data_IF_135235283316
#
_entry.id   IF_135235283316
#
_cell.length_a   1.000
_cell.length_b   1.000
_cell.length_c   1.000
_cell.angle_alpha   90.00
_cell.angle_beta   90.00
_cell.angle_gamma   90.00
#
_symmetry.space_group_name_H-M   'P 1'
#
loop_
_entity.id
_entity.type
_entity.pdbx_description
1 polymer ?
#
# COMPACT_ATOMS: atom_id res chain seq x y z
N UNK A 1 -4.25 -13.18 -35.77
CA UNK A 1 -4.55 -12.88 -34.87
C UNK A 1 -6.52 -13.40 -34.20
N UNK A 2 -7.30 -14.30 -35.03
CA UNK A 2 -8.43 -14.84 -34.55
C UNK A 2 -7.83 -16.05 -34.40
N UNK A 3 -6.55 -16.62 -35.08
CA UNK A 3 -6.43 -17.94 -34.81
C UNK A 3 -5.04 -18.58 -34.03
N UNK A 4 -4.93 -17.07 -33.74
CA UNK A 4 -3.52 -17.10 -32.61
C UNK A 4 -4.40 -17.81 -31.18
N UNK A 5 -5.63 -17.04 -30.94
CA UNK A 5 -6.49 -16.79 -29.99
C UNK A 5 -7.03 -18.59 -29.52
N UNK A 6 -7.16 -18.98 -30.81
CA UNK A 6 -7.72 -20.39 -30.76
C UNK A 6 -6.49 -21.33 -30.53
N UNK A 7 -5.44 -21.39 -30.76
CA UNK A 7 -4.45 -21.99 -30.52
C UNK A 7 -3.78 -22.31 -28.60
N UNK A 8 -3.96 -20.73 -28.39
CA UNK A 8 -3.82 -20.75 -26.51
C UNK A 8 -4.66 -21.01 -25.75
N UNK A 9 -6.03 -21.15 -26.57
CA UNK A 9 -7.23 -22.03 -24.99
C UNK A 9 -6.94 -23.69 -25.99
N UNK A 10 -6.50 -24.14 -26.58
CA UNK A 10 -6.58 -25.25 -26.87
C UNK A 10 -5.08 -26.15 -25.64
N UNK A 11 -4.24 -25.35 -25.75
CA UNK A 11 -3.11 -25.41 -25.14
C UNK A 11 -3.34 -25.69 -23.21
N UNK A 12 -4.28 -24.41 -23.17
CA UNK A 12 -4.55 -24.38 -22.10
C UNK A 12 -5.54 -25.28 -21.25
N UNK A 13 -6.33 -26.29 -22.03
CA UNK A 13 -7.46 -27.32 -22.53
C UNK A 13 -6.79 -28.79 -22.17
N UNK A 14 -5.90 -28.62 -23.08
CA UNK A 14 -4.95 -29.97 -22.64
C UNK A 14 -4.07 -30.36 -21.36
N UNK A 15 -3.53 -29.16 -20.55
CA UNK A 15 -2.96 -29.28 -19.41
C UNK A 15 -4.10 -29.87 -18.35
N UNK A 16 -5.40 -29.78 -19.07
CA UNK A 16 -6.42 -29.73 -17.60
C UNK A 16 -6.94 -31.44 -17.50
N UNK A 17 -6.47 -32.50 -18.22
CA UNK A 17 -6.60 -33.60 -18.74
C UNK A 17 -6.27 -34.81 -18.05
N UNK A 18 -4.80 -34.75 -17.63
CA UNK A 18 -4.26 -35.88 -16.86
C UNK A 18 -4.55 -36.46 -15.53
N UNK A 19 -5.65 -37.72 -15.40
CA UNK A 19 -5.76 -38.12 -13.78
C UNK A 19 -5.02 -38.70 -13.53
N UNK A 20 -4.10 -38.48 -12.17
CA UNK A 20 -3.36 -39.15 -11.42
C UNK A 20 -4.99 -38.79 -9.79
N UNK A 21 -5.09 -40.24 -9.92
CA UNK A 21 -5.64 -40.31 -8.20
C UNK A 21 -4.58 -41.05 -7.19
N UNK A 22 -4.26 -40.37 -6.27
CA UNK A 22 -4.54 -40.97 -5.12
C UNK A 22 -4.79 -40.52 -3.81
N UNK A 23 -5.58 -40.60 -3.07
CA UNK A 23 -6.07 -40.03 -1.92
C UNK A 23 -5.22 -39.66 -0.94
N UNK A 24 -5.08 -38.42 -0.34
CA UNK A 24 -4.91 -38.17 0.67
C UNK A 24 -5.79 -37.11 1.74
N UNK A 25 -6.66 -37.44 2.10
CA UNK A 25 -7.67 -36.12 3.01
C UNK A 25 -7.23 -35.60 4.16
N UNK A 26 -6.74 -34.46 4.16
CA UNK A 26 -6.40 -33.34 4.96
C UNK A 26 -6.94 -32.14 5.03
N UNK A 27 -8.28 -31.88 5.28
CA UNK A 27 -8.68 -30.93 6.03
C UNK A 27 -7.57 -29.79 6.58
N UNK A 28 -7.13 -29.28 6.02
CA UNK A 28 -6.39 -27.93 6.05
C UNK A 28 -7.29 -26.72 5.85
N UNK A 29 -8.12 -26.56 6.87
CA UNK A 29 -9.07 -25.04 7.03
C UNK A 29 -7.56 -24.23 7.17
N UNK A 30 -7.73 -22.74 5.84
CA UNK A 30 -7.33 -21.62 6.14
C UNK A 30 -7.27 -20.70 7.83
N UNK A 31 -6.64 -21.38 8.72
CA UNK A 31 -7.20 -20.82 9.90
C UNK A 31 -6.65 -18.89 9.35
N UNK A 32 -7.17 -18.49 9.27
CA UNK A 32 -6.81 -16.49 9.13
C UNK A 32 -7.31 -16.78 11.02
N UNK A 33 -5.62 -16.80 11.51
CA UNK A 33 -5.94 -16.45 12.52
C UNK A 33 -6.30 -14.54 13.00
N UNK A 34 -7.82 -14.50 13.20
CA UNK A 34 -7.97 -12.76 13.93
C UNK A 34 -7.70 -12.81 14.88
N UNK A 35 -6.67 -11.73 15.52
CA UNK A 35 -6.56 -11.03 16.21
C UNK A 35 -7.16 -9.65 16.79
N UNK A 36 -7.89 -9.33 18.30
CA UNK A 36 -8.57 -8.05 18.25
C UNK A 36 -8.02 -7.02 17.83
N UNK A 37 -8.94 -6.02 17.53
CA UNK A 37 -8.98 -4.49 17.25
C UNK A 37 -8.16 -3.89 19.03
N UNK A 38 -6.83 -3.76 19.05
CA UNK A 38 -6.69 -2.75 20.24
C UNK A 38 -7.54 -1.19 20.53
N UNK A 39 -8.43 -0.77 21.51
CA UNK A 39 -8.51 0.60 21.48
C UNK A 39 -7.28 1.48 21.46
N UNK A 40 -6.91 2.37 20.34
CA UNK A 40 -6.23 3.31 20.28
C UNK A 40 -6.35 4.41 21.45
N UNK A 41 -5.64 4.56 22.62
CA UNK A 41 -5.30 5.56 23.31
C UNK A 41 -5.25 7.31 22.77
N UNK A 42 -6.16 7.81 23.48
CA UNK A 42 -6.66 9.22 23.05
C UNK A 42 -5.34 10.41 23.08
N UNK A 43 -4.86 10.68 22.02
CA UNK A 43 -4.32 11.75 21.92
C UNK A 43 -4.98 13.44 22.11
N UNK A 44 -4.14 13.54 23.27
CA UNK A 44 -4.64 15.41 23.61
C UNK A 44 -3.61 15.92 22.65
N UNK A 45 -4.79 16.47 21.36
CA UNK A 45 -3.96 18.07 20.93
C UNK A 45 -4.70 18.93 21.09
N UNK A 46 -3.53 19.97 21.70
CA UNK A 46 -3.98 21.23 22.09
C UNK A 46 -4.17 22.19 20.84
N UNK A 47 -5.82 22.39 20.73
CA UNK A 47 -6.00 22.78 19.69
C UNK A 47 -6.17 24.79 19.82
N UNK A 48 -5.26 25.54 18.91
CA UNK A 48 -5.52 26.75 18.64
C UNK A 48 -6.71 26.96 17.73
N UNK A 49 -7.63 27.81 18.39
CA UNK A 49 -9.37 28.39 17.53
C UNK A 49 -8.93 28.84 16.28
N UNK A 50 -9.17 27.53 15.25
CA UNK A 50 -9.52 28.28 13.69
C UNK A 50 -10.72 28.43 13.62
N UNK A 51 -10.73 29.70 13.42
CA UNK A 51 -12.03 29.99 13.04
C UNK A 51 -12.83 29.21 11.99
N UNK A 52 -14.16 29.20 12.25
CA UNK A 52 -14.72 27.77 11.67
C UNK A 52 -15.28 28.30 10.07
N UNK A 53 -15.63 29.69 9.63
CA UNK A 53 -15.46 30.16 8.72
C UNK A 53 -14.34 29.96 7.67
N UNK A 54 -13.20 29.99 8.50
CA UNK A 54 -11.97 29.79 7.84
C UNK A 54 -11.73 28.54 7.07
N UNK A 55 -12.43 27.33 8.03
CA UNK A 55 -12.01 26.06 7.86
C UNK A 55 -12.99 25.58 6.43
N UNK A 56 -14.39 26.11 6.70
CA UNK A 56 -15.14 25.73 5.32
C UNK A 56 -14.86 26.07 4.39
N UNK A 57 -13.91 27.20 4.26
CA UNK A 57 -13.76 27.56 3.00
C UNK A 57 -12.06 27.05 2.41
N UNK A 58 -11.50 26.79 3.46
CA UNK A 58 -10.81 25.81 3.05
C UNK A 58 -10.55 24.08 3.10
N UNK A 59 -11.60 23.85 3.51
CA UNK A 59 -12.42 22.47 2.67
C UNK A 59 -12.85 22.79 1.44
N UNK A 60 -13.80 23.72 1.28
CA UNK A 60 -14.41 23.62 -0.03
C UNK A 60 -13.21 23.90 -1.35
N UNK A 61 -12.49 24.81 -0.62
CA UNK A 61 -10.96 24.40 -2.19
C UNK A 61 -10.21 23.32 -1.85
N UNK A 62 -10.03 23.19 -1.00
CA UNK A 62 -9.41 21.07 -1.10
C UNK A 62 -10.23 20.32 -1.70
N UNK A 63 -11.64 20.51 -1.04
CA UNK A 63 -12.75 19.58 -2.51
C UNK A 63 -12.48 19.82 -4.03
N UNK A 64 -12.70 21.66 -3.92
CA UNK A 64 -12.68 21.99 -5.47
C UNK A 64 -11.19 21.35 -5.83
N UNK A 65 -10.43 21.48 -5.45
CA UNK A 65 -8.82 21.33 -5.89
C UNK A 65 -8.81 19.70 -6.42
N UNK A 66 -9.38 18.38 -5.71
CA UNK A 66 -9.23 17.33 -5.80
C UNK A 66 -10.41 17.16 -7.20
N UNK A 67 -11.40 17.45 -7.21
CA UNK A 67 -11.72 17.38 -8.00
C UNK A 67 -11.27 18.09 -9.22
N UNK A 68 -10.78 18.75 -9.61
CA UNK A 68 -10.49 19.53 -10.86
C UNK A 68 -9.16 18.78 -11.22
N UNK A 69 -8.65 18.66 -10.07
CA UNK A 69 -7.40 17.61 -10.75
C UNK A 69 -7.58 16.10 -11.35
N UNK A 70 -8.33 15.10 -10.38
CA UNK A 70 -9.03 14.09 -11.00
C UNK A 70 -9.20 14.42 -11.85
N UNK A 71 -10.34 15.09 -12.37
CA UNK A 71 -11.41 15.08 -13.24
C UNK A 71 -10.27 15.66 -14.72
N UNK A 72 -9.49 16.18 -14.74
CA UNK A 72 -8.18 16.57 -15.70
C UNK A 72 -7.28 15.68 -15.91
N UNK A 73 -6.84 14.64 -14.75
CA UNK A 73 -6.17 13.37 -15.45
C UNK A 73 -7.22 12.75 -16.47
N UNK A 74 -8.36 12.39 -15.58
CA UNK A 74 -9.50 11.34 -16.55
C UNK A 74 -9.36 11.67 -17.65
N UNK A 75 -9.68 12.88 -18.11
CA UNK A 75 -9.92 13.51 -19.64
C UNK A 75 -8.89 13.30 -20.01
N UNK A 76 -7.64 13.56 -20.01
CA UNK A 76 -6.17 13.92 -20.64
C UNK A 76 -5.66 12.24 -20.95
N UNK A 77 -6.06 11.03 -19.75
CA UNK A 77 -6.24 9.58 -19.77
C UNK A 77 -6.88 9.58 -21.07
N UNK A 78 -8.03 10.11 -21.31
CA UNK A 78 -9.25 9.83 -22.76
C UNK A 78 -10.19 8.72 -21.64
N UNK A 79 -10.30 8.54 -20.35
CA UNK A 79 -11.19 7.67 -19.77
C UNK A 79 -12.37 8.28 -19.19
N UNK A 80 -13.18 7.47 -19.78
CA UNK A 80 -14.68 7.90 -19.89
C UNK A 80 -15.36 7.80 -18.04
N UNK A 81 -15.09 9.46 -18.06
CA UNK A 81 -15.72 9.62 -16.56
C UNK A 81 -17.11 9.38 -16.07
N UNK A 82 -17.98 8.76 -15.83
CA UNK A 82 -19.25 8.25 -15.52
C UNK A 82 -19.88 9.47 -14.87
N UNK A 83 -21.38 9.46 -14.25
CA UNK A 83 -21.63 9.96 -13.00
C UNK A 83 -21.22 9.26 -11.71
N UNK A 84 -21.22 8.02 -11.62
CA UNK A 84 -20.34 7.21 -10.96
C UNK A 84 -19.19 7.55 -10.20
N UNK A 85 -18.33 8.21 -11.19
CA UNK A 85 -17.22 8.25 -10.86
C UNK A 85 -17.45 9.65 -10.02
N UNK A 86 -17.77 10.53 -10.63
CA UNK A 86 -17.47 12.41 -9.77
C UNK A 86 -18.66 11.73 -8.65
N UNK A 87 -19.48 10.71 -8.37
CA UNK A 87 -20.37 10.57 -6.96
C UNK A 87 -19.15 10.16 -6.05
N UNK A 88 -18.19 9.35 -6.42
CA UNK A 88 -17.44 8.47 -5.19
C UNK A 88 -16.32 9.67 -5.10
N UNK A 89 -15.61 9.75 -6.13
CA UNK A 89 -14.64 11.16 -5.93
C UNK A 89 -15.82 12.21 -4.61
N UNK A 90 -16.77 12.82 -4.92
CA UNK A 90 -17.19 13.59 -4.04
C UNK A 90 -17.28 13.07 -2.82
N UNK A 91 -17.80 11.80 -2.61
CA UNK A 91 -18.16 11.14 -1.30
C UNK A 91 -16.49 10.97 -0.37
N UNK A 92 -16.10 10.92 -1.32
CA UNK A 92 -14.00 10.52 -0.10
C UNK A 92 -13.65 12.02 -0.58
N UNK A 93 -13.88 12.99 -1.34
CA UNK A 93 -13.07 14.25 -1.37
C UNK A 93 -13.68 15.09 0.13
N UNK A 94 -15.14 14.53 0.40
CA UNK A 94 -15.87 15.35 1.65
C UNK A 94 -15.30 14.51 2.88
N UNK A 95 -14.96 13.30 2.40
CA UNK A 95 -14.48 12.93 3.95
C UNK A 95 -13.39 13.39 4.71
N UNK A 96 -12.57 13.49 3.45
CA UNK A 96 -10.91 14.06 3.56
C UNK A 96 -11.17 15.25 3.97
N UNK A 97 -11.67 16.44 3.12
CA UNK A 97 -12.14 17.80 3.28
C UNK A 97 -12.53 17.97 5.02
N UNK A 98 -13.51 16.97 5.32
CA UNK A 98 -14.16 17.07 7.27
C UNK A 98 -12.83 16.91 7.97
N UNK A 99 -11.72 15.95 8.00
CA UNK A 99 -11.04 16.01 8.82
C UNK A 99 -11.21 15.51 10.22
N UNK A 100 -12.59 15.06 10.48
CA UNK A 100 -12.95 14.65 11.76
C UNK A 100 -13.45 12.99 11.63
N UNK A 101 -13.27 12.34 12.03
CA UNK A 101 -13.52 10.84 12.73
C UNK A 101 -15.43 10.83 12.05
N UNK A 102 -16.06 11.83 12.48
CA UNK A 102 -17.77 11.95 11.61
C UNK A 102 -17.86 11.85 10.47
N UNK A 103 -16.66 12.93 9.54
CA UNK A 103 -16.77 12.79 8.39
C UNK A 103 -16.49 11.48 7.59
N UNK A 104 -15.04 11.18 8.41
CA UNK A 104 -14.81 9.55 7.42
C UNK A 104 -15.61 8.68 7.15
N UNK A 105 -16.91 8.35 8.83
CA UNK A 105 -17.56 7.28 8.71
C UNK A 105 -18.72 7.81 8.10
N UNK A 106 -19.18 8.90 7.77
CA UNK A 106 -20.13 9.52 7.32
C UNK A 106 -19.71 9.06 5.11
N UNK A 107 -18.41 9.41 5.01
CA UNK A 107 -18.15 8.70 3.83
C UNK A 107 -17.98 7.37 3.71
N UNK A 108 -17.29 6.87 4.56
CA UNK A 108 -17.44 5.35 4.54
C UNK A 108 -18.94 4.65 4.44
N UNK A 109 -19.74 5.36 5.28
CA UNK A 109 -21.25 5.10 4.70
C UNK A 109 -21.81 5.02 4.06
N UNK A 110 -21.51 6.39 3.11
CA UNK A 110 -21.88 6.46 1.62
C UNK A 110 -21.82 5.88 0.50
N UNK A 111 -20.35 5.85 0.40
CA UNK A 111 -19.34 4.57 -0.04
C UNK A 111 -20.37 2.95 -0.18
N UNK A 112 -20.59 2.89 1.39
CA UNK A 112 -21.17 1.35 1.37
C UNK A 112 -22.33 1.19 0.90
N UNK A 113 -23.65 2.62 0.94
CA UNK A 113 -24.97 2.31 0.32
C UNK A 113 -24.67 2.61 -1.21
N UNK A 114 -23.78 3.43 -1.82
CA UNK A 114 -23.37 3.40 -3.13
C UNK A 114 -23.18 2.17 -3.96
N UNK A 115 -22.53 1.46 -2.97
CA UNK A 115 -21.86 -0.21 -3.74
C UNK A 115 -23.22 -1.48 -4.06
N UNK A 116 -22.93 -0.93 -5.11
CA UNK A 116 -24.36 -2.15 -5.84
C UNK A 116 -24.17 -3.68 -4.88
N UNK A 117 -25.62 -4.05 -4.97
CA UNK A 117 -26.32 -5.41 -5.00
C UNK A 117 -25.13 -6.18 -5.37
N UNK A 118 -24.36 -7.15 -4.35
CA UNK A 118 -23.85 -8.05 -4.38
C UNK A 118 -24.13 -9.71 -4.87
N UNK A 119 -24.83 -9.56 -5.38
CA UNK A 119 -25.66 -10.74 -6.47
C UNK A 119 -24.79 -10.20 -8.34
N UNK A 120 -24.89 -8.91 -8.04
CA UNK A 120 -24.47 -8.28 -9.49
C UNK A 120 -23.41 -8.43 -9.53
N UNK A 121 -22.38 -9.18 -9.92
CA UNK A 121 -20.86 -9.58 -9.51
C UNK A 121 -20.41 -8.55 -10.40
N UNK A 122 -20.59 -8.76 -11.80
CA UNK A 122 -19.87 -7.57 -12.91
C UNK A 122 -19.86 -6.36 -12.75
N UNK A 123 -20.96 -5.97 -11.93
CA UNK A 123 -21.17 -4.41 -11.33
C UNK A 123 -20.99 -4.04 -10.06
N UNK A 124 -20.87 -5.28 -9.47
CA UNK A 124 -20.12 -4.78 -8.03
C UNK A 124 -18.44 -4.42 -8.09
N UNK A 125 -18.06 -5.60 -8.59
CA UNK A 125 -16.70 -6.12 -9.03
C UNK A 125 -16.36 -4.41 -10.02
N UNK A 126 -17.00 -3.89 -10.52
CA UNK A 126 -16.06 -2.88 -11.67
C UNK A 126 -16.86 -1.32 -10.71
N UNK A 127 -17.47 -1.20 -10.08
CA UNK A 127 -17.68 -0.19 -8.95
C UNK A 127 -17.22 0.00 -7.44
N UNK A 128 -16.00 -1.61 -7.15
CA UNK A 128 -15.38 -1.76 -6.25
C UNK A 128 -14.04 -0.97 -6.84
N UNK A 129 -14.08 -1.61 -7.77
CA UNK A 129 -12.44 -1.12 -8.58
C UNK A 129 -12.35 0.15 -8.78
N UNK A 130 -13.30 0.66 -9.40
CA UNK A 130 -13.10 2.39 -9.82
C UNK A 130 -13.02 2.72 -8.02
N UNK A 131 -14.06 2.84 -6.88
CA UNK A 131 -13.70 3.38 -5.74
C UNK A 131 -12.14 3.55 -5.46
N UNK A 132 -11.68 2.33 -5.67
CA UNK A 132 -10.28 1.86 -4.88
C UNK A 132 -9.43 2.46 -6.16
N UNK A 133 -9.35 2.85 -7.36
CA UNK A 133 -8.75 3.61 -8.47
C UNK A 133 -9.18 5.29 -8.24
N UNK A 134 -10.20 5.75 -7.81
CA UNK A 134 -10.16 7.06 -7.54
C UNK A 134 -9.78 7.05 -6.09
N UNK A 135 -9.49 6.64 -4.99
CA UNK A 135 -8.49 7.01 -4.10
C UNK A 135 -7.36 6.89 -4.24
N UNK A 136 -6.29 6.18 -4.80
CA UNK A 136 -5.15 5.65 -5.21
C UNK A 136 -5.07 6.85 -5.94
N UNK A 137 -5.93 7.35 -7.15
CA UNK A 137 -5.44 8.80 -7.50
C UNK A 137 -5.02 9.75 -6.84
N UNK A 138 -6.19 10.15 -5.49
CA UNK A 138 -6.64 11.10 -4.86
C UNK A 138 -5.00 10.91 -4.12
N UNK A 139 -4.44 9.74 -3.87
CA UNK A 139 -3.25 9.87 -2.51
C UNK A 139 -2.23 10.14 -3.52
N UNK A 140 -2.06 9.61 -4.75
CA UNK A 140 -1.19 9.54 -6.18
C UNK A 140 -0.69 11.08 -6.27
N UNK A 141 -1.84 11.89 -6.39
CA UNK A 141 -1.47 13.62 -6.58
C UNK A 141 -1.76 14.18 -5.46
N UNK A 142 -2.37 13.97 -4.41
CA UNK A 142 -2.32 14.96 -3.50
C UNK A 142 -1.89 15.04 -2.07
N UNK A 143 -1.56 13.18 -2.21
CA UNK A 143 -1.13 12.31 -0.75
C UNK A 143 -0.20 13.45 -0.75
N UNK A 144 0.95 14.24 -1.06
CA UNK A 144 1.72 14.94 0.23
C UNK A 144 1.75 15.71 1.12
N UNK A 145 0.29 15.78 1.35
CA UNK A 145 -0.23 16.26 2.34
C UNK A 145 -0.61 14.62 3.47
N UNK A 146 0.37 14.83 4.72
CA UNK A 146 -0.06 14.10 5.70
C UNK A 146 -1.22 13.85 6.09
N UNK A 147 -2.17 15.25 5.89
CA UNK A 147 -3.75 14.66 6.38
C UNK A 147 -4.57 14.04 5.55
N UNK A 148 -4.24 14.40 4.54
CA UNK A 148 -5.29 13.71 2.99
C UNK A 148 -5.22 12.34 3.17
N UNK A 149 -3.66 11.45 2.97
CA UNK A 149 -3.27 10.05 3.42
C UNK A 149 -4.20 9.62 4.96
N UNK A 150 -4.21 10.11 6.05
CA UNK A 150 -4.38 9.50 7.07
C UNK A 150 -6.38 9.63 7.18
N UNK A 151 -6.80 10.89 6.49
CA UNK A 151 -8.22 10.83 6.38
C UNK A 151 -8.96 9.66 5.36
N UNK A 152 -8.22 9.40 3.82
CA UNK A 152 -7.76 7.51 3.46
C UNK A 152 -8.07 6.66 3.98
N UNK A 153 -7.10 6.66 5.01
CA UNK A 153 -7.18 5.76 6.12
C UNK A 153 -8.10 5.47 6.34
N UNK A 154 -8.36 6.69 7.78
CA UNK A 154 -9.78 6.24 8.52
C UNK A 154 -11.03 6.39 7.56
N UNK A 155 -11.24 6.43 6.79
CA UNK A 155 -12.17 6.46 5.66
C UNK A 155 -12.68 4.81 5.36
N UNK A 156 -11.20 4.09 5.00
CA UNK A 156 -10.79 2.75 5.01
C UNK A 156 -11.43 2.02 6.52
N UNK A 157 -10.77 2.27 7.67
CA UNK A 157 -10.94 1.52 8.88
C UNK A 157 -12.37 1.79 8.87
N UNK A 158 -13.18 2.67 8.54
CA UNK A 158 -14.63 2.81 9.14
C UNK A 158 -15.00 2.03 8.16
N UNK A 159 -15.03 1.91 6.40
CA UNK A 159 -15.63 1.15 5.78
C UNK A 159 -15.77 -0.49 6.15
N UNK A 160 -13.86 -0.49 6.55
CA UNK A 160 -14.38 -2.07 6.85
C UNK A 160 -15.21 -2.75 8.25
N UNK A 161 -15.92 -1.45 9.29
CA UNK A 161 -16.80 -1.81 10.11
C UNK A 161 -18.27 -1.65 9.53
N UNK A 162 -18.19 -1.49 8.23
CA UNK A 162 -19.32 -1.33 7.36
C UNK A 162 -19.71 -3.35 6.94
N UNK A 163 -20.55 -3.88 7.40
CA UNK A 163 -20.75 -5.48 6.81
C UNK A 163 -21.90 -5.21 5.86
N UNK A 164 -21.13 -5.71 4.74
CA UNK A 164 -21.46 -5.56 3.26
C UNK A 164 -22.17 -7.10 2.84
N UNK A 165 -21.48 -8.08 3.31
CA UNK A 165 -21.36 -9.52 3.23
C UNK A 165 -20.50 -10.03 2.13
N UNK A 166 -20.46 -11.29 1.51
CA UNK A 166 -19.56 -11.79 0.73
C UNK A 166 -19.69 -11.67 -0.60
N UNK A 167 -18.43 -11.52 -1.66
CA UNK A 167 -18.54 -10.68 -3.05
C UNK A 167 -17.70 -12.33 -3.78
N UNK A 168 -17.82 -12.29 -4.92
CA UNK A 168 -16.93 -13.23 -6.00
C UNK A 168 -16.00 -12.63 -6.29
N UNK A 169 -14.82 -12.47 -6.40
CA UNK A 169 -13.77 -11.95 -7.25
C UNK A 169 -13.23 -13.42 -7.93
N UNK A 170 -13.29 -13.48 -9.12
CA UNK A 170 -12.26 -14.70 -9.65
C UNK A 170 -12.59 -15.83 -9.65
N UNK A 171 -13.69 -16.29 -8.61
CA UNK A 171 -14.00 -17.65 -7.98
C UNK A 171 -13.81 -17.61 -6.31
N UNK A 172 -12.83 -16.66 -5.81
CA UNK A 172 -12.63 -16.28 -4.51
C UNK A 172 -14.11 -15.66 -3.94
N UNK A 173 -14.40 -16.20 -2.82
CA UNK A 173 -14.68 -15.40 -2.15
C UNK A 173 -14.50 -14.60 -1.04
N UNK A 174 -14.98 -13.21 -1.33
CA UNK A 174 -13.96 -12.10 -0.35
C UNK A 174 -15.11 -11.46 0.35
N UNK A 175 -14.82 -10.94 2.20
CA UNK A 175 -16.09 -9.94 2.69
C UNK A 175 -15.28 -8.74 1.97
N UNK A 176 -16.59 -8.10 1.60
CA UNK A 176 -16.51 -6.49 1.02
C UNK A 176 -16.00 -5.75 1.89
N UNK A 177 -15.04 -4.61 1.42
CA UNK A 177 -13.83 -3.87 2.57
C UNK A 177 -13.32 -4.71 3.82
N UNK A 178 -13.71 -5.50 4.45
CA UNK A 178 -12.74 -6.11 5.07
C UNK A 178 -11.61 -6.72 4.82
N UNK A 179 -12.13 -7.57 3.53
CA UNK A 179 -11.04 -8.14 2.69
C UNK A 179 -10.25 -7.44 1.44
N UNK A 180 -10.59 -6.06 1.03
CA UNK A 180 -10.76 -5.25 0.33
C UNK A 180 -10.12 -5.80 -0.93
N UNK A 181 -11.54 -6.50 -1.55
CA UNK A 181 -11.69 -7.03 -2.94
C UNK A 181 -10.64 -5.74 -4.16
N UNK A 182 -10.06 -6.90 -5.05
CA UNK A 182 -9.77 -6.02 -6.07
C UNK A 182 -8.92 -5.14 -5.56
N UNK A 183 -8.66 -4.43 -4.12
CA UNK A 183 -7.28 -3.60 -4.27
C UNK A 183 -5.65 -3.71 -4.34
N UNK A 184 -5.80 -4.77 -4.55
CA UNK A 184 -4.17 -5.47 -4.87
C UNK A 184 -3.72 -5.04 -6.08
N UNK A 185 -5.08 -5.85 -6.99
CA UNK A 185 -4.99 -5.21 -8.08
C UNK A 185 -4.71 -3.85 -8.72
N UNK A 186 -6.11 -3.15 -7.89
CA UNK A 186 -6.02 -1.87 -8.47
C UNK A 186 -4.20 -1.23 -8.14
N UNK A 187 -3.80 -1.49 -6.66
CA UNK A 187 -2.51 -0.73 -6.08
C UNK A 187 -1.46 -1.20 -6.93
N UNK A 188 -1.11 -2.23 -7.50
CA UNK A 188 -0.35 -2.56 -8.49
C UNK A 188 -0.30 -1.98 -9.81
N UNK A 189 -0.82 -1.22 -10.32
CA UNK A 189 -1.03 -0.40 -11.11
C UNK A 189 -0.15 0.79 -11.04
N UNK A 190 -0.36 1.33 -9.61
CA UNK A 190 0.07 2.47 -9.34
C UNK A 190 1.89 2.47 -9.01
N UNK A 191 1.94 0.81 -8.33
CA UNK A 191 2.93 0.35 -8.02
C UNK A 191 3.84 -0.21 -9.14
N UNK A 192 3.48 -0.62 -10.44
CA UNK A 192 4.21 -0.73 -11.80
C UNK A 192 4.69 -0.01 -12.25
N UNK A 193 4.46 1.44 -11.96
CA UNK A 193 4.43 2.92 -12.21
C UNK A 193 5.76 2.98 -11.85
N UNK A 194 6.57 2.69 -11.35
CA UNK A 194 8.18 3.04 -10.48
C UNK A 194 8.87 3.25 -11.43
N UNK A 195 8.92 4.85 -11.09
CA UNK A 195 9.86 5.68 -12.10
C UNK A 195 11.65 5.50 -12.57
N UNK A 196 11.68 4.59 -11.39
CA UNK A 196 13.70 3.93 -11.00
C UNK A 196 13.59 2.77 -11.81
N UNK A 197 12.43 1.83 -12.18
CA UNK A 197 12.55 0.88 -13.43
C UNK A 197 12.35 1.11 -15.02
N UNK A 198 12.05 2.26 -15.06
CA UNK A 198 11.73 2.72 -16.38
C UNK A 198 13.05 2.69 -17.38
N UNK A 199 13.64 1.40 -18.07
CA UNK A 199 14.74 1.01 -19.02
C UNK A 199 15.08 2.12 -20.11
N UNK A 200 14.12 2.94 -20.39
CA UNK A 200 14.89 4.42 -21.43
C UNK A 200 14.76 5.69 -20.65
N UNK A 201 14.70 5.76 -19.20
CA UNK A 201 14.16 6.73 -18.52
C UNK A 201 15.97 7.51 -18.43
N UNK A 202 16.46 8.67 -18.99
CA UNK A 202 17.65 9.23 -18.87
C UNK A 202 17.35 10.30 -17.38
N UNK A 203 16.46 10.79 -16.83
CA UNK A 203 15.80 11.13 -16.01
C UNK A 203 14.24 10.96 -15.17
N UNK A 204 14.24 11.11 -13.91
CA UNK A 204 13.12 10.81 -13.16
C UNK A 204 12.32 12.08 -13.38
N UNK A 205 11.24 12.13 -13.74
CA UNK A 205 10.10 13.01 -13.82
C UNK A 205 9.60 13.17 -12.06
N UNK A 206 9.87 14.30 -11.75
CA UNK A 206 9.36 14.49 -10.37
C UNK A 206 7.88 14.79 -10.26
N UNK A 207 6.42 14.46 -11.00
CA UNK A 207 5.55 14.17 -10.93
C UNK A 207 5.65 12.83 -10.29
N UNK A 208 6.18 11.64 -11.29
CA UNK A 208 6.32 10.36 -11.33
C UNK A 208 6.46 10.03 -10.16
N UNK A 209 7.82 10.44 -9.62
CA UNK A 209 8.79 10.57 -8.23
C UNK A 209 7.78 10.92 -6.80
N UNK A 210 7.01 11.96 -7.13
CA UNK A 210 6.42 12.34 -5.67
C UNK A 210 4.97 11.36 -5.73
N UNK A 211 4.50 11.28 -6.60
CA UNK A 211 2.93 10.03 -6.98
C UNK A 211 3.76 8.51 -6.37
N UNK A 212 5.00 8.18 -6.64
CA UNK A 212 4.84 6.88 -6.32
C UNK A 212 5.72 7.00 -4.83
N UNK A 213 5.75 7.93 -4.42
CA UNK A 213 6.32 8.47 -2.81
C UNK A 213 5.20 8.75 -1.95
N UNK A 214 3.96 9.02 -2.44
CA UNK A 214 2.68 9.19 -2.34
C UNK A 214 2.19 7.94 -2.02
N UNK A 215 2.49 6.96 -2.74
CA UNK A 215 1.51 5.76 -3.02
C UNK A 215 2.20 4.80 -1.98
N UNK A 216 3.64 4.81 -1.78
CA UNK A 216 4.33 4.11 -0.64
C UNK A 216 3.79 4.42 1.04
N UNK A 217 4.02 5.86 0.79
CA UNK A 217 3.20 6.26 1.99
C UNK A 217 2.18 5.84 2.79
N UNK A 218 0.96 6.06 2.21
CA UNK A 218 -0.15 5.39 1.86
C UNK A 218 0.23 4.13 2.11
N UNK A 219 0.13 2.63 1.75
CA UNK A 219 0.52 1.52 1.67
C UNK A 219 1.09 1.38 3.30
N UNK A 220 2.19 2.07 3.28
CA UNK A 220 2.84 2.02 4.99
C UNK A 220 2.10 2.23 5.31
N UNK A 221 1.03 3.36 5.68
CA UNK A 221 0.22 3.69 6.64
C UNK A 221 -1.50 2.28 6.71
N UNK A 222 -1.83 1.91 5.36
CA UNK A 222 -2.05 0.70 5.61
C UNK A 222 -1.84 -0.55 6.12
N UNK A 223 -0.66 -0.72 5.93
CA UNK A 223 0.00 -1.50 6.76
C UNK A 223 0.09 -1.67 8.24
N UNK A 224 0.26 -0.16 8.68
CA UNK A 224 0.06 0.05 9.61
C UNK A 224 -0.98 -0.05 10.61
N UNK A 225 -1.87 0.26 9.98
CA UNK A 225 -3.09 -0.05 10.62
C UNK A 225 -4.44 -1.35 10.62
N UNK A 226 -3.24 -2.63 9.78
CA UNK A 226 -3.36 -3.91 9.45
C UNK A 226 -4.54 -3.79 8.56
N UNK A 227 -4.83 -3.46 7.48
CA UNK A 227 -5.95 -3.22 6.51
C UNK A 227 -5.31 -3.64 5.48
N UNK A 228 -4.08 -3.46 4.95
CA UNK A 228 -3.54 -4.12 3.82
C UNK A 228 -2.23 -5.23 4.63
N UNK A 229 -2.17 -6.76 4.09
CA UNK A 229 -1.48 -7.40 4.64
C UNK A 229 -0.21 -7.73 3.23
N UNK A 230 -0.13 -6.52 2.11
CA UNK A 230 0.79 -6.82 0.95
C UNK A 230 2.07 -6.57 1.52
N UNK A 231 2.88 -7.85 1.85
CA UNK A 231 3.67 -7.36 2.33
C UNK A 231 5.34 -7.48 1.20
N UNK A 232 4.94 -7.95 -0.10
CA UNK A 232 6.21 -7.77 -0.81
C UNK A 232 6.51 -6.46 -1.33
N UNK A 233 5.27 -5.38 -1.59
CA UNK A 233 5.95 -4.66 -1.59
C UNK A 233 7.05 -3.56 -0.62
N UNK A 234 6.65 -3.33 0.33
CA UNK A 234 7.60 -3.22 1.60
C UNK A 234 8.76 -3.66 0.89
N UNK A 235 8.64 -5.28 0.93
CA UNK A 235 9.93 -5.81 0.84
C UNK A 235 10.73 -5.54 -0.52
N UNK A 236 10.31 -5.52 -1.62
CA UNK A 236 10.36 -5.17 -3.15
C UNK A 236 11.21 -3.53 -2.31
N UNK A 237 10.78 -2.82 -2.09
CA UNK A 237 11.02 -1.42 -1.80
C UNK A 237 12.48 -1.54 -0.76
N UNK A 238 12.38 -1.92 -0.10
CA UNK A 238 13.35 -1.82 1.03
C UNK A 238 14.49 -2.87 0.46
N UNK A 239 14.39 -4.02 -0.16
CA UNK A 239 15.36 -4.85 -1.05
C UNK A 239 15.98 -3.33 -2.22
N UNK A 240 15.14 -3.04 -3.11
CA UNK A 240 15.73 -2.29 -4.37
C UNK A 240 16.43 -0.88 -3.32
N UNK A 241 16.31 -0.56 -2.26
CA UNK A 241 16.88 0.22 -1.76
C UNK A 241 18.39 0.25 -0.77
N UNK A 242 18.47 -1.00 -0.44
CA UNK A 242 19.05 -0.83 0.49
C UNK A 242 20.06 -2.10 0.09
N UNK A 243 19.53 -2.98 -0.48
CA UNK A 243 20.10 -4.70 -0.76
C UNK A 243 20.89 -4.64 -2.31
N UNK A 244 20.45 -3.67 -3.19
CA UNK A 244 21.32 -3.29 -4.03
C UNK A 244 22.17 -2.14 -4.30
N UNK A 245 23.06 -2.32 -5.19
CA UNK A 245 24.44 -1.12 -5.82
C UNK A 245 23.39 0.50 -6.13
N UNK A 246 24.38 1.29 -5.91
CA UNK A 246 23.54 2.67 -5.80
C UNK A 246 23.81 3.31 -7.08
N UNK A 247 25.21 2.28 -7.79
CA UNK A 247 25.47 3.49 -9.11
C UNK A 247 24.40 2.77 -10.04
N UNK A 248 23.28 4.17 -10.02
CA UNK A 248 22.24 4.19 -10.91
C UNK A 248 22.29 5.90 -11.06
N UNK A 249 21.66 6.34 -11.90
CA UNK A 249 21.01 7.41 -12.84
C UNK A 249 21.15 8.64 -11.17
N UNK A 250 21.35 9.74 -11.85
CA UNK A 250 20.98 10.86 -10.59
C UNK A 250 19.62 11.10 -10.06
N UNK A 251 19.51 10.70 -9.07
CA UNK A 251 18.35 10.87 -8.42
C UNK A 251 17.84 9.22 -8.37
N UNK A 252 17.92 8.25 -8.73
CA UNK A 252 17.03 7.80 -8.41
C UNK A 252 17.42 6.91 -7.38
N UNK A 253 18.62 6.74 -6.62
CA UNK A 253 19.35 6.49 -5.89
C UNK A 253 18.60 6.80 -4.42
N UNK A 254 18.30 8.15 -4.40
CA UNK A 254 17.35 8.94 -3.38
C UNK A 254 16.13 9.34 -3.49
N UNK A 255 15.20 8.77 -4.62
CA UNK A 255 14.16 8.26 -4.93
C UNK A 255 13.66 6.77 -3.90
N UNK A 256 14.65 5.91 -4.29
CA UNK A 256 14.62 4.19 -3.85
C UNK A 256 14.73 4.91 -2.44
N UNK A 257 15.73 5.26 -2.11
CA UNK A 257 16.19 5.92 -0.52
C UNK A 257 15.07 5.95 0.36
N UNK A 258 14.27 7.42 -0.30
CA UNK A 258 13.03 8.24 0.62
C UNK A 258 11.86 7.44 0.56
N UNK A 259 11.27 6.28 -0.62
CA UNK A 259 10.80 5.16 -0.46
C UNK A 259 10.81 4.48 0.63
N UNK A 260 11.97 3.60 0.61
CA UNK A 260 12.56 2.72 1.69
C UNK A 260 11.95 3.59 3.10
N UNK A 261 12.37 4.83 3.53
CA UNK A 261 12.20 5.48 4.55
C UNK A 261 10.66 5.61 4.82
N UNK A 262 10.04 5.89 3.98
CA UNK A 262 8.40 6.09 4.40
C UNK A 262 8.21 4.56 4.78
N UNK A 263 8.08 3.46 4.12
CA UNK A 263 8.12 2.72 4.56
C UNK A 263 8.78 2.18 6.18
N UNK A 264 9.65 2.70 6.71
CA UNK A 264 10.01 2.37 7.99
C UNK A 264 9.55 3.31 9.20
N UNK A 265 9.14 4.53 8.28
CA UNK A 265 8.79 5.51 9.04
C UNK A 265 7.34 5.18 9.94
N UNK A 266 6.59 4.47 8.89
CA UNK A 266 4.93 4.43 8.92
C UNK A 266 4.45 3.14 9.27
N UNK A 267 5.60 1.85 8.90
CA UNK A 267 5.68 0.61 9.15
C UNK A 267 6.17 -0.74 10.02
N UNK A 268 7.33 0.09 10.46
CA UNK A 268 8.34 -0.56 11.16
C UNK A 268 8.41 -1.70 11.85
N UNK A 269 6.77 -1.31 13.08
CA UNK A 269 6.40 -2.25 14.39
C UNK A 269 6.32 -2.98 13.46
N UNK A 270 5.41 -2.96 12.60
CA UNK A 270 4.87 -4.60 11.88
C UNK A 270 6.00 -5.05 10.99
N UNK A 271 6.89 -4.44 10.67
CA UNK A 271 7.43 -5.31 9.41
C UNK A 271 8.73 -5.91 10.52
N UNK A 272 8.91 -4.80 11.83
CA UNK A 272 9.82 -5.75 12.75
C UNK A 272 9.20 -7.04 13.30
N UNK A 273 7.70 -6.53 13.55
CA UNK A 273 6.59 -7.95 14.00
C UNK A 273 6.70 -9.22 13.26
N UNK A 274 6.96 -8.77 11.88
CA UNK A 274 7.08 -9.77 11.38
C UNK A 274 7.97 -11.03 10.88
N UNK A 275 9.44 -9.66 11.13
CA UNK A 275 10.84 -10.55 10.98
C UNK A 275 11.04 -11.61 12.18
N UNK A 276 10.50 -11.18 13.03
CA UNK A 276 10.36 -11.63 14.47
C UNK A 276 10.02 -12.79 14.28
N UNK A 277 8.37 -13.07 13.57
CA UNK A 277 7.48 -14.24 13.62
C UNK A 277 8.30 -15.30 12.15
N UNK A 278 9.27 -15.02 11.68
CA UNK A 278 9.88 -15.77 10.77
C UNK A 278 11.78 -15.94 11.44
N UNK A 279 11.61 -16.54 11.99
CA UNK A 279 12.67 -17.09 12.93
C UNK A 279 13.72 -17.74 12.14
N UNK A 280 14.30 -17.34 10.80
CA UNK A 280 14.87 -17.86 10.16
C UNK A 280 15.34 -19.49 9.48
N UNK A 281 13.92 -19.53 8.95
CA UNK A 281 13.50 -20.76 8.37
C UNK A 281 14.80 -20.76 7.36
N UNK A 282 15.97 -21.38 7.24
CA UNK A 282 16.91 -21.72 6.30
C UNK A 282 16.41 -22.19 5.17
N UNK A 283 15.18 -22.62 4.74
CA UNK A 283 15.32 -23.57 3.91
C UNK A 283 13.81 -23.15 3.38
N UNK A 284 13.45 -21.75 3.27
CA UNK A 284 12.24 -21.42 1.94
C UNK A 284 12.73 -21.94 0.89
N UNK A 285 11.45 -23.04 0.32
CA UNK A 285 11.88 -23.04 -1.15
C UNK A 285 11.23 -21.89 -1.92
N UNK A 286 11.95 -21.92 -3.33
CA UNK A 286 11.46 -20.95 -3.81
C UNK A 286 10.06 -20.33 -4.33
N UNK A 287 9.02 -21.62 -3.96
CA UNK A 287 7.60 -21.76 -4.14
C UNK A 287 7.17 -21.20 -3.03
N UNK A 288 6.95 -20.87 -2.08
CA UNK A 288 6.65 -20.81 -0.54
C UNK A 288 6.29 -19.34 -0.62
N UNK A 289 4.93 -18.95 -0.57
CA UNK A 289 4.50 -17.67 -0.19
C UNK A 289 5.40 -16.68 1.02
N UNK A 290 6.25 -17.30 1.64
CA UNK A 290 7.40 -16.44 2.34
C UNK A 290 8.70 -15.83 1.49
N UNK A 291 8.81 -16.42 0.67
CA UNK A 291 10.11 -16.38 -0.49
C UNK A 291 10.45 -15.12 -1.01
N UNK A 292 11.14 -14.05 -0.18
CA UNK A 292 11.40 -12.78 -0.97
C UNK A 292 12.96 -12.72 -1.09
N UNK A 293 12.93 -12.68 -2.90
CA UNK A 293 14.53 -12.96 -3.15
C UNK A 293 15.72 -11.10 -2.29
N UNK A 294 16.47 -11.80 -2.19
CA UNK A 294 17.27 -10.84 -1.58
C UNK A 294 18.41 -10.32 -2.98
N UNK A 295 18.60 -9.39 -2.49
CA UNK A 295 19.74 -8.02 -3.23
C UNK A 295 21.13 -8.82 -3.05
N UNK A 296 21.57 -8.39 -4.00
CA UNK A 296 23.46 -9.06 -4.04
C UNK A 296 23.95 -8.27 -2.88
N UNK A 297 23.70 -7.52 -2.37
CA UNK A 297 24.51 -6.51 -0.97
C UNK A 297 24.18 -7.65 0.24
N UNK A 298 23.20 -8.60 0.07
CA UNK A 298 22.62 -8.78 1.64
C UNK A 298 22.86 -10.65 1.30
N UNK A 299 23.72 -11.06 1.70
CA UNK A 299 23.89 -12.40 1.90
C UNK A 299 23.27 -13.48 2.49
N UNK A 300 22.09 -13.48 3.33
CA UNK A 300 21.08 -13.94 4.39
C UNK A 300 20.07 -14.66 3.71
N UNK A 301 19.60 -15.26 4.67
CA UNK A 301 18.06 -15.70 3.78
C UNK A 301 16.99 -14.88 3.15
N UNK A 302 16.49 -15.10 1.98
CA UNK A 302 15.85 -14.88 0.89
C UNK A 302 14.24 -14.57 1.71
N UNK A 303 14.40 -14.11 2.80
CA UNK A 303 12.97 -14.19 3.88
C UNK A 303 12.94 -12.55 4.72
N UNK A 304 11.61 -12.08 5.09
CA UNK A 304 11.66 -11.11 5.74
C UNK A 304 12.15 -12.12 8.02
N UNK A 305 13.59 -11.43 8.33
CA UNK A 305 13.86 -11.82 9.10
C UNK A 305 14.93 -10.81 9.63
N UNK A 306 15.26 -11.50 11.31
CA UNK A 306 15.70 -10.09 12.38
C UNK A 306 17.00 -10.04 11.38
N UNK A 307 18.26 -10.66 10.89
CA UNK A 307 19.33 -10.49 9.87
C UNK A 307 19.05 -9.55 9.26
N UNK A 308 18.11 -9.72 8.01
CA UNK A 308 17.88 -8.67 6.79
C UNK A 308 17.52 -7.64 7.48
N UNK A 309 16.29 -7.62 8.92
CA UNK A 309 16.64 -6.37 9.51
C UNK A 309 17.64 -5.53 10.24
N UNK A 310 18.96 -6.29 10.76
CA UNK A 310 20.15 -5.78 11.24
C UNK A 310 20.86 -5.11 10.01
N UNK A 311 21.07 -5.51 8.72
CA UNK A 311 21.40 -5.58 7.68
C UNK A 311 20.82 -4.28 7.47
N UNK A 312 19.58 -3.75 6.86
CA UNK A 312 18.90 -2.50 6.54
C UNK A 312 18.96 -1.56 7.54
N UNK A 313 19.26 -1.73 9.03
CA UNK A 313 19.40 -0.53 9.73
C UNK A 313 20.94 -0.01 9.81
N UNK A 314 22.06 -0.88 9.18
CA UNK A 314 23.59 -0.80 8.90
C UNK A 314 23.64 -0.03 7.68
N UNK A 315 22.93 -0.60 6.82
CA UNK A 315 23.04 0.01 5.11
C UNK A 315 22.21 1.54 5.20
N UNK A 316 20.95 1.70 5.79
CA UNK A 316 20.83 3.29 6.38
C UNK A 316 21.66 4.28 6.84
N UNK A 317 21.91 3.29 7.93
CA UNK A 317 23.46 4.70 8.64
C UNK A 317 24.23 4.85 7.76
N UNK A 318 24.92 3.86 7.52
CA UNK A 318 25.59 4.22 6.01
C UNK A 318 25.34 4.91 5.18
N UNK A 319 24.68 4.87 4.50
CA UNK A 319 23.69 5.82 3.08
C UNK A 319 23.76 7.39 3.95
N UNK A 320 23.20 7.70 5.17
CA UNK A 320 23.26 8.18 5.85
C UNK A 320 24.06 9.46 6.52
N UNK A 321 25.27 8.90 6.81
CA UNK A 321 26.84 8.96 6.67
C UNK A 321 27.53 9.90 5.64
N UNK A 322 27.57 8.66 4.42
CA UNK A 322 28.26 8.89 2.94
C UNK A 322 27.62 10.11 2.42
N UNK A 323 28.54 11.26 2.10
CA UNK A 323 28.33 12.06 1.32
C UNK A 323 28.33 12.40 -0.13
N UNK A 324 28.77 11.09 -1.08
CA UNK A 324 28.99 11.13 -2.42
C UNK A 324 27.85 10.49 -3.18
N UNK A 325 26.99 10.07 -2.52
CA UNK A 325 25.70 9.17 -3.16
C UNK A 325 24.77 9.80 -3.29
N UNK A 326 24.18 10.42 -1.96
CA UNK A 326 22.95 10.58 -1.49
C UNK A 326 22.59 12.04 -1.29
N UNK A 327 21.56 13.30 -1.85
CA UNK A 327 21.21 14.51 -1.35
C UNK A 327 21.35 14.21 0.21
N UNK A 328 21.27 15.56 0.58
CA UNK A 328 21.05 16.33 1.98
C UNK A 328 19.96 15.75 3.08
N UNK A 329 18.94 16.32 2.33
CA UNK A 329 17.80 15.52 2.64
C UNK A 329 17.51 14.18 2.76
N UNK A 330 18.01 13.23 1.28
CA UNK A 330 17.58 11.46 1.66
C UNK A 330 18.31 11.45 2.99
N UNK A 331 19.50 11.97 3.35
CA UNK A 331 21.02 11.59 4.51
C UNK A 331 20.36 10.95 5.27
N UNK A 332 19.50 12.47 6.05
CA UNK A 332 18.72 12.74 7.25
C UNK A 332 17.65 12.02 6.98
N UNK A 333 17.01 11.30 6.04
CA UNK A 333 15.98 10.42 6.19
C UNK A 333 16.26 9.24 6.74
N UNK A 334 17.23 8.83 5.92
CA UNK A 334 17.68 7.48 6.03
C UNK A 334 18.50 7.08 7.64
N UNK A 335 19.17 8.37 7.99
CA UNK A 335 19.21 8.42 9.57
C UNK A 335 18.45 8.07 10.73
N UNK A 336 17.13 9.07 9.86
CA UNK A 336 15.51 8.99 10.82
C UNK A 336 14.83 7.73 10.95
N UNK A 337 15.30 7.00 9.40
CA UNK A 337 14.36 5.83 9.39
C UNK A 337 15.21 4.67 10.05
N UNK A 338 16.87 4.49 10.63
CA UNK A 338 17.34 3.84 11.22
C UNK A 338 17.49 3.61 12.45
N UNK A 339 17.08 5.18 13.25
CA UNK A 339 17.20 5.46 14.30
C UNK A 339 15.32 5.13 14.64
N UNK A 340 14.37 4.93 13.51
CA UNK A 340 12.96 4.73 14.42
C UNK A 340 13.01 2.79 14.10
N UNK A 341 13.94 2.14 13.39
CA UNK A 341 13.75 0.47 13.46
C UNK A 341 14.68 0.15 14.82
N UNK A 342 15.70 1.16 15.32
CA UNK A 342 16.40 0.71 16.74
C UNK A 342 15.55 0.93 17.52
N UNK A 343 14.58 2.51 17.27
CA UNK A 343 13.60 2.45 18.27
C UNK A 343 12.20 1.50 18.65
N UNK A 344 12.07 0.77 17.48
CA UNK A 344 10.79 -0.76 17.60
C UNK A 344 11.33 -1.51 18.28
N UNK A 345 12.69 -2.10 18.16
CA UNK A 345 13.86 -2.85 18.55
C UNK A 345 13.65 -2.95 19.98
N UNK A 346 13.60 -1.55 20.41
CA UNK A 346 13.75 -1.49 22.19
C UNK A 346 12.44 -1.67 22.56
N UNK A 347 11.37 -0.82 21.80
CA UNK A 347 10.56 -1.34 22.34
C UNK A 347 9.30 -3.13 22.69
N UNK A 348 9.84 -3.52 21.37
CA UNK A 348 9.59 -5.09 21.34
C UNK A 348 10.40 -6.17 22.03
N UNK A 349 12.04 -5.78 22.12
CA UNK A 349 12.30 -6.45 23.43
C UNK A 349 12.08 -6.10 25.08
N UNK A 350 11.51 -5.05 25.23
CA UNK A 350 10.82 -4.24 26.73
C UNK A 350 9.85 -5.37 26.89
N UNK A 351 9.25 -5.38 25.46
CA UNK A 351 7.26 -6.39 26.04
C UNK A 351 7.60 -7.69 26.16
N UNK A 352 9.01 -8.29 25.83
CA UNK A 352 9.25 -9.82 25.32
C UNK A 352 10.04 -9.82 27.49
N UNK A 353 10.37 -8.91 27.85
CA UNK A 353 11.28 -8.81 29.20
C UNK A 353 10.26 -8.82 30.50
N UNK A 354 8.92 -8.58 30.14
CA UNK A 354 8.47 -8.28 31.39
C UNK A 354 6.83 -9.31 31.14
#
# INVERSE_FOLDING_TARGET
>A
MERDAQADAKVRAERSSKPNGESATKDEARSTTQLPIAHIAKIETHGDEIDSETLAARLSTLEFEIQEKILRSYVLDGKDITQGHITVLKVIARGIAGTTPEAAKEAARQLNVLCPPLNQTGRANNWIYMVWLIMLDIVADIGSIDTVQECCVHILEELVQCAKGMMDVWGSKLRVWRDLPIFPTAFDQFWENDPTTKFEAEKLDPVDVQSWKNISCFAARLMRSGLASDYDQAIIALRIALEEDMNTLPGFADCRTQVACLWIKHASKFLLRWALENPGLAEVAGTSPSYLEAGPLYGGPAIMCPQRWGFWIERLEMLGKEASVLEADTREMALQAARTMRIAEKRVRRLLSA
#
